data_IF_427127302267
#
_entry.id   IF_427127302267
#
_cell.length_a   1.000
_cell.length_b   1.000
_cell.length_c   1.000
_cell.angle_alpha   90.00
_cell.angle_beta   90.00
_cell.angle_gamma   90.00
#
_symmetry.space_group_name_H-M   'P 1'
#
loop_
_entity.id
_entity.type
_entity.pdbx_description
1 polymer ?
#
# COMPACT_ATOMS: atom_id res chain seq x y z
N UNK A 1 10.58 -11.60 -6.18
CA UNK A 1 11.20 -10.03 -6.21
C UNK A 1 10.51 -9.92 -4.73
N UNK A 2 11.06 -9.00 -4.19
CA UNK A 2 10.89 -7.91 -2.64
C UNK A 2 10.29 -7.03 -2.91
N UNK A 3 9.80 -6.46 -1.69
CA UNK A 3 8.70 -5.56 -1.88
C UNK A 3 10.07 -4.35 -2.30
N UNK A 4 10.84 -4.67 -1.12
CA UNK A 4 12.34 -3.49 -1.16
C UNK A 4 12.56 -3.45 -2.49
N UNK A 5 12.39 -4.17 -3.70
CA UNK A 5 13.25 -3.73 -4.90
C UNK A 5 12.66 -3.47 -5.81
N UNK A 6 11.55 -3.05 -5.57
CA UNK A 6 10.03 -1.90 -6.62
C UNK A 6 10.14 -0.92 -6.51
N UNK A 7 9.71 -0.30 -7.71
CA UNK A 7 9.95 0.57 -8.51
C UNK A 7 8.41 1.45 -8.32
N UNK A 8 8.56 3.07 -8.23
CA UNK A 8 7.45 3.53 -8.92
C UNK A 8 7.24 3.40 -10.34
N UNK A 9 5.93 2.59 -9.93
CA UNK A 9 4.96 2.34 -11.01
C UNK A 9 4.60 0.94 -11.43
N UNK A 10 5.42 0.17 -9.93
CA UNK A 10 5.20 -1.53 -10.10
C UNK A 10 3.74 -1.50 -9.36
N UNK A 11 3.41 -2.97 -9.65
CA UNK A 11 1.93 -3.60 -9.14
C UNK A 11 2.14 -4.15 -8.06
N UNK A 12 1.86 -3.94 -7.00
CA UNK A 12 2.14 -4.43 -5.60
C UNK A 12 0.27 -4.84 -5.23
N UNK A 13 -0.10 -6.07 -4.12
CA UNK A 13 -1.14 -6.12 -3.75
C UNK A 13 -1.15 -5.77 -2.32
N UNK A 14 -2.30 -5.69 -1.81
CA UNK A 14 -2.46 -5.37 0.23
C UNK A 14 -1.83 -7.18 0.42
N UNK A 15 -1.14 -6.99 1.16
CA UNK A 15 -0.72 -8.22 2.01
C UNK A 15 -1.81 -8.79 3.41
N UNK A 16 -2.56 -7.82 3.58
CA UNK A 16 -3.65 -7.70 4.55
C UNK A 16 -4.61 -6.57 4.66
N UNK A 17 -5.68 -6.45 5.26
CA UNK A 17 -6.62 -5.37 5.24
C UNK A 17 -6.02 -4.06 5.83
N UNK A 18 -5.85 -3.28 5.00
CA UNK A 18 -5.34 -1.60 5.51
C UNK A 18 -6.75 -1.16 5.84
N UNK A 19 -6.28 -0.68 7.14
CA UNK A 19 -7.25 -0.01 8.21
C UNK A 19 -6.55 1.24 8.41
N UNK A 20 -7.55 2.56 8.00
CA UNK A 20 -6.99 3.71 8.92
C UNK A 20 -6.58 3.76 10.11
N UNK A 21 -5.34 4.35 10.46
CA UNK A 21 -4.99 4.17 11.88
C UNK A 21 -5.13 5.27 12.34
N UNK A 22 -5.57 6.96 11.53
CA UNK A 22 -5.99 8.29 11.68
C UNK A 22 -4.68 8.61 11.24
N UNK A 23 -3.66 8.27 10.88
CA UNK A 23 -2.48 9.34 10.28
C UNK A 23 -3.11 9.58 8.60
N UNK A 24 -4.42 8.93 8.13
CA UNK A 24 -4.72 10.13 6.44
C UNK A 24 -5.05 11.04 6.84
N UNK A 25 -4.38 12.08 6.18
CA UNK A 25 -5.38 13.41 6.01
C UNK A 25 -6.58 13.46 5.67
N UNK A 26 -7.74 13.93 5.91
CA UNK A 26 -9.24 14.02 5.25
C UNK A 26 -10.12 12.06 5.66
N UNK A 27 -9.13 11.19 6.12
CA UNK A 27 -9.12 10.03 6.51
C UNK A 27 -10.54 9.94 7.77
N UNK A 28 -10.92 8.38 7.59
CA UNK A 28 -11.47 8.20 9.42
C UNK A 28 -11.17 7.09 9.94
N UNK A 29 -10.54 7.30 10.80
CA UNK A 29 -10.18 5.94 11.68
C UNK A 29 -10.60 5.00 11.73
N UNK A 30 -10.72 4.06 11.46
CA UNK A 30 -11.27 2.49 11.33
C UNK A 30 -12.04 2.44 9.88
N UNK A 31 -11.59 3.15 8.97
CA UNK A 31 -12.12 2.83 7.53
C UNK A 31 -11.01 1.72 7.12
N UNK A 32 -11.45 1.27 5.98
CA UNK A 32 -10.85 0.25 5.01
C UNK A 32 -10.21 0.90 3.77
N UNK A 33 -9.21 1.18 4.19
CA UNK A 33 -8.21 2.05 3.23
C UNK A 33 -8.41 1.07 1.73
N UNK A 34 -7.26 -0.31 1.64
CA UNK A 34 -7.92 -1.62 1.25
C UNK A 34 -7.65 -3.05 1.91
N UNK A 35 -8.73 -3.91 1.02
CA UNK A 35 -8.93 -4.80 1.29
C UNK A 35 -7.83 -6.05 1.19
N UNK A 36 -7.26 -6.91 1.59
CA UNK A 36 -6.52 -7.63 1.80
C UNK A 36 -6.25 -8.55 0.83
N UNK A 37 -5.58 -8.58 -0.81
CA UNK A 37 -5.02 -9.09 -1.99
C UNK A 37 -5.67 -7.93 -2.95
N UNK A 38 -6.18 -6.83 -2.22
CA UNK A 38 -6.41 -5.02 -3.15
C UNK A 38 -5.47 -5.10 -3.88
N UNK A 39 -5.04 -4.80 -5.58
CA UNK A 39 -4.14 -4.45 -6.67
C UNK A 39 -3.72 -2.96 -6.20
N UNK A 40 -2.85 -2.56 -6.17
CA UNK A 40 -2.57 -0.75 -6.25
C UNK A 40 -1.50 -0.83 -7.01
N UNK A 41 -0.77 0.14 -7.00
CA UNK A 41 0.23 0.85 -7.98
C UNK A 41 1.19 1.65 -6.95
N UNK A 42 2.60 1.13 -7.06
CA UNK A 42 3.17 2.30 -6.22
C UNK A 42 3.90 3.59 -7.46
N UNK A 43 2.98 4.64 -6.39
CA UNK A 43 2.87 6.06 -6.85
C UNK A 43 4.72 6.67 -6.29
N UNK A 44 4.75 6.22 -4.89
CA UNK A 44 5.71 7.37 -4.64
C UNK A 44 6.43 6.37 -3.53
N UNK A 45 7.66 6.38 -3.80
CA UNK A 45 8.96 5.89 -2.62
C UNK A 45 9.70 7.07 -1.60
N UNK A 46 9.03 6.81 -0.39
CA UNK A 46 9.75 8.23 0.51
C UNK A 46 10.40 6.90 1.33
N UNK A 47 11.14 7.57 2.56
CA UNK A 47 12.37 7.21 3.37
C UNK A 47 11.90 7.38 5.07
N UNK A 48 11.53 6.87 5.95
CA UNK A 48 11.45 7.88 7.44
C UNK A 48 13.07 8.51 7.86
N UNK A 49 12.66 10.04 8.27
CA UNK A 49 13.80 10.87 7.93
C UNK A 49 14.68 10.14 9.26
N UNK A 50 14.05 10.00 10.31
CA UNK A 50 15.34 9.30 11.33
C UNK A 50 15.95 8.09 10.99
N UNK A 51 15.34 7.29 9.94
CA UNK A 51 15.98 6.44 9.56
C UNK A 51 15.68 5.73 7.95
N UNK A 52 16.33 6.23 7.79
CA UNK A 52 16.58 5.96 6.29
C UNK A 52 16.55 4.78 5.15
N UNK A 53 16.99 3.70 6.10
CA UNK A 53 16.87 2.65 5.42
C UNK A 53 15.30 2.01 5.30
N UNK A 54 14.28 2.63 6.37
CA UNK A 54 12.87 2.09 6.42
C UNK A 54 12.52 2.83 5.17
N UNK A 55 11.99 2.10 4.17
CA UNK A 55 11.14 2.61 3.03
C UNK A 55 9.52 3.05 3.29
N UNK A 56 8.99 3.74 2.78
CA UNK A 56 7.44 3.95 3.08
C UNK A 56 6.80 3.93 1.40
N UNK A 57 6.00 3.30 1.26
CA UNK A 57 5.31 3.24 -0.24
C UNK A 57 4.34 3.35 -0.15
N UNK A 58 3.87 4.44 -1.13
CA UNK A 58 3.08 5.30 -1.45
C UNK A 58 2.06 4.71 -2.45
N UNK A 59 0.86 3.86 -2.09
CA UNK A 59 0.41 3.25 -3.10
C UNK A 59 -1.17 3.81 -3.20
N UNK A 60 -1.38 3.85 -4.61
CA UNK A 60 -2.92 3.96 -5.30
C UNK A 60 -3.75 2.38 -5.09
N UNK A 61 -4.34 1.90 -4.05
CA UNK A 61 -5.53 0.91 -4.64
C UNK A 61 -6.06 1.18 -5.24
N UNK A 62 -7.22 -0.26 -6.11
CA UNK A 62 -8.04 0.13 -6.90
C UNK A 62 -9.67 -0.20 -6.24
N UNK A 63 -10.17 0.83 -6.20
CA UNK A 63 -11.54 0.50 -5.76
C UNK A 63 -12.23 -0.85 -6.62
N UNK A 64 -13.65 -0.74 -6.21
CA UNK A 64 -14.48 -1.57 -6.46
C UNK A 64 -14.96 -1.40 -8.22
N UNK A 65 -14.66 0.38 -8.59
CA UNK A 65 -14.80 0.82 -9.93
C UNK A 65 -14.14 0.86 -10.51
N UNK A 66 -12.97 0.02 -10.42
CA UNK A 66 -11.36 -0.08 -11.03
C UNK A 66 -10.78 1.61 -11.01
N UNK A 67 -11.58 1.99 -10.04
CA UNK A 67 -10.71 3.70 -9.89
C UNK A 67 -9.19 3.12 -9.22
N UNK A 68 -8.45 4.46 -9.17
CA UNK A 68 -7.36 4.25 -8.34
C UNK A 68 -7.52 5.28 -7.29
N UNK A 69 -7.73 4.48 -6.17
CA UNK A 69 -8.37 5.59 -4.95
C UNK A 69 -6.91 6.80 -4.23
N UNK A 70 -7.49 7.26 -3.12
CA UNK A 70 -6.27 8.10 -2.60
C UNK A 70 -4.48 7.42 -2.02
N UNK A 71 -3.88 7.99 -2.09
CA UNK A 71 -2.73 7.56 -2.13
C UNK A 71 -2.22 7.07 -0.38
N UNK A 72 -2.28 5.84 -0.28
CA UNK A 72 -1.84 5.27 1.00
C UNK A 72 -0.55 5.13 1.16
N UNK A 73 0.39 5.38 2.75
CA UNK A 73 1.25 5.12 2.59
C UNK A 73 1.58 3.75 3.38
N UNK A 74 2.32 3.01 3.24
CA UNK A 74 2.41 1.51 3.21
C UNK A 74 3.38 0.91 3.62
N UNK A 75 3.71 0.39 4.78
CA UNK A 75 5.59 0.10 5.17
C UNK A 75 5.34 -1.61 4.33
N UNK A 76 6.67 -2.20 3.93
CA UNK A 76 7.29 -3.26 3.28
C UNK A 76 6.23 -4.15 3.53
N UNK A 77 6.01 -4.37 4.94
CA UNK A 77 5.09 -5.77 5.15
C UNK A 77 3.32 -5.80 5.13
N UNK A 78 3.13 -4.68 5.14
CA UNK A 78 1.87 -4.65 4.20
C UNK A 78 1.66 -4.69 2.71
N UNK A 79 2.82 -4.65 2.06
CA UNK A 79 1.85 -4.77 0.60
C UNK A 79 3.00 -6.21 0.27
N UNK A 80 2.86 -6.94 -0.87
CA UNK A 80 2.89 -8.12 -1.51
C UNK A 80 2.66 -8.05 -2.71
N UNK A 81 4.49 -8.32 -3.87
CA UNK A 81 4.44 -8.69 -5.10
C UNK A 81 3.62 -9.62 -5.68
N UNK A 82 3.38 -10.66 -4.95
CA UNK A 82 2.11 -11.80 -5.87
C UNK A 82 0.60 -11.54 -5.19
N UNK A 83 -0.10 -11.94 -5.41
CA UNK A 83 -1.53 -12.44 -5.23
C UNK A 83 -1.46 -14.03 -4.31
N UNK A 84 -1.30 -13.56 -3.16
CA UNK A 84 -1.56 -15.03 -2.37
C UNK A 84 -2.85 -15.52 -2.65
N UNK A 85 -2.76 -16.86 -3.78
CA UNK A 85 -3.91 -17.88 -3.56
C UNK A 85 -4.15 -18.25 -2.37
N UNK A 86 -5.45 -18.12 -2.43
CA UNK A 86 -6.01 -19.05 -0.83
C UNK A 86 -6.82 -20.02 -1.56
N UNK A 87 -6.13 -21.23 -1.63
CA UNK A 87 -6.12 -22.38 -1.48
C UNK A 87 -7.49 -23.02 -0.63
#
# INVERSE_FOLDING_TARGET
>A
MRVEDLDIGDIVYAATTIIDDGSMPEGMEGEILAEAGTRGVITMIGHVEEQPERSVFLVRFEDKEMNLGNPIGCWVDDLMVEPKLIN
#
